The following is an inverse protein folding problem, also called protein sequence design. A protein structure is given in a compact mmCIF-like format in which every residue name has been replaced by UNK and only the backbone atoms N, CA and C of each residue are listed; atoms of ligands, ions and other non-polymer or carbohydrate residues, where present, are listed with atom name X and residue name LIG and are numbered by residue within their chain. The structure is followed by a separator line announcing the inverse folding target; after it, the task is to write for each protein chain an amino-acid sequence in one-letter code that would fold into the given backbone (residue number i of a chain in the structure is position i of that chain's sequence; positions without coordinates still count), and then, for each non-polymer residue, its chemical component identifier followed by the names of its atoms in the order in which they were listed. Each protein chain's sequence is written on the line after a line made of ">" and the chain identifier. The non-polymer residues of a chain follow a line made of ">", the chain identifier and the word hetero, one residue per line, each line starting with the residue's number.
data_IF_016670252017
#
_entry.id   IF_016670252017
#
_cell.length_a   1.000
_cell.length_b   1.000
_cell.length_c   1.000
_cell.angle_alpha   90.00
_cell.angle_beta   90.00
_cell.angle_gamma   90.00
#
_symmetry.space_group_name_H-M   'P 1'
#
loop_
_entity.id
_entity.type
_entity.pdbx_description
1 polymer ?
#
# COMPACT_ATOMS: atom_id res chain seq x y z
N UNK A 1 -3.94 16.66 -9.11
CA UNK A 1 -3.66 15.46 -8.90
C UNK A 1 -4.35 14.54 -8.96
N UNK A 2 -5.39 13.69 -8.77
CA UNK A 2 -5.82 12.67 -7.90
C UNK A 2 -5.18 11.27 -8.13
N UNK A 3 -4.82 10.60 -7.12
CA UNK A 3 -4.23 9.42 -7.15
C UNK A 3 -5.23 8.45 -7.56
N UNK A 4 -6.21 8.22 -8.25
CA UNK A 4 -7.10 7.70 -9.06
C UNK A 4 -6.39 7.04 -10.11
N UNK A 5 -6.08 5.82 -9.68
CA UNK A 5 -5.55 5.29 -11.24
C UNK A 5 -5.24 3.35 -10.87
N UNK A 6 -4.73 2.66 -12.05
CA UNK A 6 -4.37 1.57 -12.09
C UNK A 6 -2.74 1.44 -11.91
N UNK A 7 -2.11 1.01 -10.96
CA UNK A 7 -0.70 1.21 -11.03
C UNK A 7 -0.24 -0.80 -10.59
N UNK A 8 0.53 -0.58 -11.59
CA UNK A 8 1.20 -1.91 -11.30
C UNK A 8 2.67 -1.58 -10.69
N UNK A 9 3.13 -2.72 -9.87
CA UNK A 9 4.41 -2.74 -8.91
C UNK A 9 5.63 -2.85 -10.73
N UNK A 10 6.36 -2.05 -10.56
CA UNK A 10 7.24 -1.74 -10.70
C UNK A 10 8.70 -2.85 -9.95
N UNK A 11 8.78 -2.17 -8.61
CA UNK A 11 9.96 -2.84 -7.89
C UNK A 11 9.96 -2.66 -6.42
N UNK A 12 10.50 -3.24 -5.63
CA UNK A 12 10.01 -3.00 -4.48
C UNK A 12 11.76 -3.59 -3.75
N UNK A 13 11.64 -3.02 -2.34
CA UNK A 13 12.80 -3.02 -1.61
C UNK A 13 12.16 -3.43 0.05
N UNK A 14 13.07 -4.35 0.77
CA UNK A 14 12.48 -5.10 2.22
C UNK A 14 11.00 -5.54 1.93
N UNK A 15 10.59 -5.64 1.03
CA UNK A 15 9.37 -6.63 1.00
C UNK A 15 9.30 -7.54 2.08
N UNK A 16 10.93 -8.84 2.04
CA UNK A 16 10.88 -9.91 2.51
C UNK A 16 11.02 -9.45 4.42
N UNK A 17 12.12 -9.01 4.29
CA UNK A 17 11.69 -8.08 5.98
C UNK A 17 10.47 -8.06 7.02
N UNK A 18 10.18 -6.76 5.87
CA UNK A 18 8.73 -5.99 6.41
C UNK A 18 7.30 -7.81 6.55
N UNK A 19 7.49 -8.41 5.58
CA UNK A 19 6.62 -9.42 5.74
C UNK A 19 6.51 -10.59 6.67
N UNK A 20 8.11 -10.93 6.74
CA UNK A 20 8.35 -11.39 8.27
C UNK A 20 8.30 -10.72 9.40
N UNK A 21 8.51 -9.73 9.65
CA UNK A 21 7.96 -8.97 10.35
C UNK A 21 6.37 -8.45 10.96
N UNK A 22 5.62 -8.76 10.31
CA UNK A 22 4.00 -8.38 10.54
C UNK A 22 3.64 -10.16 10.50
N UNK A 23 4.76 -10.87 10.11
CA UNK A 23 3.90 -12.51 10.63
C UNK A 23 3.13 -13.02 9.31
N UNK A 24 3.74 -12.82 8.30
CA UNK A 24 3.57 -13.67 6.90
C UNK A 24 4.54 -14.58 6.91
N UNK A 25 3.93 -15.88 6.63
CA UNK A 25 5.04 -17.70 6.40
C UNK A 25 5.71 -17.32 5.24
N UNK A 26 6.83 -17.70 5.67
CA UNK A 26 7.76 -17.62 3.90
C UNK A 26 7.36 -17.87 2.55
N UNK A 27 6.22 -19.37 2.54
CA UNK A 27 5.67 -19.77 1.32
C UNK A 27 5.20 -18.41 0.62
N UNK A 28 4.30 -17.72 1.53
CA UNK A 28 3.41 -16.80 0.99
C UNK A 28 4.38 -15.37 0.25
N UNK A 29 5.52 -15.43 1.38
CA UNK A 29 6.44 -13.98 0.80
C UNK A 29 7.18 -14.41 -0.68
N UNK A 30 7.77 -15.65 -0.33
CA UNK A 30 8.41 -16.45 -1.51
C UNK A 30 7.46 -16.39 -2.85
N UNK A 31 6.17 -16.65 -2.77
CA UNK A 31 5.37 -16.62 -3.44
C UNK A 31 4.68 -14.77 -3.97
N UNK A 32 5.18 -14.13 -2.87
CA UNK A 32 4.93 -12.83 -3.35
C UNK A 32 5.52 -11.47 -3.53
N UNK A 33 6.75 -11.96 -3.83
CA UNK A 33 7.83 -11.24 -3.97
C UNK A 33 8.17 -11.09 -5.65
N UNK A 34 7.96 -12.47 -6.19
CA UNK A 34 8.06 -12.38 -7.65
C UNK A 34 6.43 -12.20 -8.61
N UNK A 35 5.62 -11.61 -7.59
CA UNK A 35 4.33 -11.69 -7.91
C UNK A 35 4.24 -9.87 -8.29
N UNK A 36 4.16 -9.11 -9.51
CA UNK A 36 3.96 -8.10 -9.74
C UNK A 36 1.99 -7.58 -9.73
N UNK A 37 2.04 -7.09 -8.39
CA UNK A 37 0.62 -6.41 -7.72
C UNK A 37 0.44 -5.47 -8.60
N UNK A 38 -1.02 -5.26 -8.80
CA UNK A 38 -1.36 -4.40 -9.27
C UNK A 38 -2.32 -3.52 -8.16
N UNK A 39 -2.10 -2.04 -8.48
CA UNK A 39 -3.38 -1.47 -7.10
C UNK A 39 -3.61 -0.39 -7.99
N UNK A 40 -5.24 -0.65 -7.87
CA UNK A 40 -5.93 -0.06 -8.17
C UNK A 40 -6.83 1.06 -7.05
N UNK A 41 -6.44 2.52 -7.58
CA UNK A 41 -6.89 3.47 -6.55
C UNK A 41 -8.05 4.23 -7.07
N UNK A 42 -9.30 4.27 -6.59
CA UNK A 42 -10.43 4.75 -6.78
C UNK A 42 -10.68 5.62 -5.65
N UNK A 43 -10.30 7.30 -6.04
CA UNK A 43 -10.80 8.24 -5.40
C UNK A 43 -11.81 8.81 -5.48
N UNK A 44 -12.94 9.31 -3.92
CA UNK A 44 -14.35 9.55 -4.56
C UNK A 44 -14.22 10.41 -3.17
N UNK A 45 -13.42 11.60 -3.88
CA UNK A 45 -13.77 13.10 -2.56
C UNK A 45 -12.61 13.02 -1.65
N UNK A 46 -12.68 12.13 -0.23
CA UNK A 46 -12.24 12.18 0.51
C UNK A 46 -12.08 10.62 0.65
N UNK A 47 -12.93 9.96 -0.01
CA UNK A 47 -12.84 8.48 0.18
C UNK A 47 -12.13 7.70 -0.72
N UNK A 48 -11.15 7.18 -0.41
CA UNK A 48 -10.13 5.99 -1.11
C UNK A 48 -10.71 4.36 -0.83
N UNK A 49 -10.61 3.72 -2.09
CA UNK A 49 -10.79 2.58 -2.50
C UNK A 49 -9.46 1.79 -3.12
N UNK A 50 -9.08 1.41 -2.26
CA UNK A 50 -7.46 0.55 -2.67
C UNK A 50 -7.61 -1.36 -2.86
N UNK A 51 -7.47 -1.63 -4.31
CA UNK A 51 -7.76 -2.71 -4.93
C UNK A 51 -6.65 -3.25 -5.15
N UNK A 52 -5.83 -3.94 -4.30
CA UNK A 52 -4.79 -4.67 -4.43
C UNK A 52 -5.00 -6.33 -5.14
N UNK A 53 -4.78 -6.68 -6.69
CA UNK A 53 -4.26 -7.38 -7.16
C UNK A 53 -3.32 -7.99 -7.38
N UNK A 54 -2.55 -9.16 -6.65
CA UNK A 54 -1.47 -10.31 -6.64
C UNK A 54 -1.47 -11.32 -6.60
N UNK A 55 -1.47 -11.91 -8.24
CA UNK A 55 -1.94 -13.07 -8.93
C UNK A 55 -3.12 -12.71 -8.73
N UNK A 56 -3.11 -13.97 -8.06
CA UNK A 56 -4.79 -15.05 -7.75
C UNK A 56 -5.62 -14.02 -6.60
N UNK A 57 -4.67 -13.56 -5.82
CA UNK A 57 -5.16 -13.08 -4.72
C UNK A 57 -5.85 -11.68 -4.76
N UNK A 58 -6.82 -11.34 -4.51
CA UNK A 58 -7.47 -9.36 -4.91
C UNK A 58 -7.74 -9.11 -3.04
N UNK A 59 -7.45 -8.11 -2.94
CA UNK A 59 -7.22 -7.54 -1.50
C UNK A 59 -8.22 -6.32 -1.72
N UNK A 60 -8.77 -5.52 -1.00
CA UNK A 60 -9.97 -4.34 -1.34
C UNK A 60 -9.89 -3.38 0.26
N UNK A 61 -9.35 -2.30 0.23
CA UNK A 61 -9.16 -1.70 1.03
C UNK A 61 -9.86 -0.16 1.27
N UNK A 62 -10.62 0.08 2.01
CA UNK A 62 -11.41 1.18 2.14
C UNK A 62 -11.11 2.10 3.00
N UNK A 63 -10.94 3.65 2.65
CA UNK A 63 -10.52 4.25 4.13
C UNK A 63 -10.94 5.73 3.60
N UNK A 64 -11.21 6.49 4.77
CA UNK A 64 -11.42 7.66 4.54
C UNK A 64 -10.60 8.94 5.23
N UNK A 65 -10.18 9.64 4.43
CA UNK A 65 -9.05 10.77 4.55
C UNK A 65 -9.65 11.76 6.15
N UNK A 66 -8.50 11.58 6.55
CA UNK A 66 -8.91 12.00 8.31
C UNK A 66 -9.57 11.60 8.92
N UNK A 67 -9.73 10.33 8.82
CA UNK A 67 -10.78 9.26 10.07
C UNK A 67 -9.75 8.13 10.08
N UNK A 68 -10.47 7.84 11.07
CA UNK A 68 -10.10 6.17 11.27
C UNK A 68 -10.47 4.95 10.57
N UNK A 69 -9.60 4.51 9.61
CA UNK A 69 -10.22 3.26 9.35
C UNK A 69 -9.55 1.78 9.34
N UNK A 70 -10.32 1.09 9.54
CA UNK A 70 -10.12 -0.64 9.51
C UNK A 70 -9.71 -0.53 7.98
N UNK A 71 -8.40 -1.22 8.00
CA UNK A 71 -8.03 -1.68 6.54
C UNK A 71 -7.40 -3.33 7.18
N UNK A 72 -7.70 -3.95 5.65
CA UNK A 72 -6.89 -5.32 5.55
C UNK A 72 -5.46 -5.38 5.20
N UNK A 73 -4.96 -5.85 6.05
CA UNK A 73 -3.75 -6.29 5.99
C UNK A 73 -3.30 -7.44 4.87
N UNK A 74 -2.45 -7.79 4.36
CA UNK A 74 -1.81 -8.80 3.52
C UNK A 74 -2.09 -10.42 4.50
N UNK A 75 -1.80 -10.41 6.04
CA UNK A 75 -1.72 -11.27 6.58
C UNK A 75 -3.57 -11.97 7.04
N UNK A 76 -4.45 -10.51 6.55
CA UNK A 76 -5.70 -10.89 6.69
C UNK A 76 -6.28 -10.57 8.13
N UNK A 77 -4.90 -9.81 9.11
CA UNK A 77 -5.38 -8.74 10.07
C UNK A 77 -5.53 -7.69 9.98
N UNK A 78 -6.64 -6.89 10.58
CA UNK A 78 -6.97 -5.94 10.62
C UNK A 78 -6.51 -5.12 11.19
N UNK A 79 -6.28 -3.67 10.66
CA UNK A 79 -5.28 -2.68 11.18
C UNK A 79 -6.48 -1.33 11.19
N UNK A 80 -6.00 -0.66 12.45
CA UNK A 80 -6.76 1.07 12.24
C UNK A 80 -5.82 1.58 12.03
N UNK A 81 -6.30 2.46 10.70
CA UNK A 81 -5.12 3.68 10.05
C UNK A 81 -5.69 5.08 9.98
N UNK A 82 -5.31 6.02 9.83
CA UNK A 82 -5.36 6.91 9.25
C UNK A 82 -4.75 7.66 8.42
N UNK A 83 -5.49 7.95 7.48
CA UNK A 83 -4.57 8.62 6.02
C UNK A 83 -4.96 9.72 5.82
N UNK A 84 -4.23 10.97 5.68
CA UNK A 84 -3.72 12.54 5.92
C UNK A 84 -3.30 12.58 4.20
N UNK A 85 -3.56 13.86 3.53
CA UNK A 85 -3.22 13.82 2.22
C UNK A 85 -2.21 15.28 2.76
N UNK A 86 -1.17 15.81 2.25
CA UNK A 86 -0.54 16.81 1.86
C UNK A 86 0.10 16.99 0.97
N UNK A 87 -0.88 17.90 0.02
CA UNK A 87 -0.53 18.03 -1.45
C UNK A 87 -0.30 16.74 -2.20
N UNK A 88 0.98 16.26 -2.96
CA UNK A 88 0.98 14.97 -3.58
C UNK A 88 1.55 14.21 -2.84
N UNK A 89 1.41 13.54 -1.03
CA UNK A 89 1.84 12.79 -0.19
C UNK A 89 0.47 12.39 0.35
N UNK A 90 0.41 10.81 0.68
CA UNK A 90 -0.82 10.43 1.54
C UNK A 90 0.15 9.52 2.47
N UNK A 91 0.13 9.99 3.64
CA UNK A 91 0.65 9.88 4.63
C UNK A 91 -0.28 9.17 5.50
N UNK A 92 -0.04 8.03 6.20
CA UNK A 92 -1.16 6.44 6.46
C UNK A 92 -0.53 6.50 8.23
N UNK A 93 -0.86 6.34 9.11
CA UNK A 93 0.16 6.75 10.04
C UNK A 93 -1.11 5.48 10.77
N UNK A 94 -0.40 4.83 11.59
CA UNK A 94 -1.03 3.51 12.29
C UNK A 94 0.04 3.35 13.21
N UNK A 95 -0.95 2.43 15.07
CA UNK A 95 -0.27 2.61 15.55
C UNK A 95 1.26 1.76 16.17
N UNK A 96 1.95 1.33 15.07
CA UNK A 96 3.11 1.18 15.32
C UNK A 96 3.74 0.76 13.58
N UNK A 97 3.43 1.29 12.58
CA UNK A 97 3.75 1.25 11.44
C UNK A 97 3.22 2.68 10.81
N UNK A 98 4.41 3.66 9.96
CA UNK A 98 4.04 4.59 9.10
C UNK A 98 4.31 4.19 7.40
N UNK A 99 3.33 4.56 6.72
CA UNK A 99 3.03 4.50 5.48
C UNK A 99 2.96 5.88 4.45
N UNK A 100 4.07 5.89 3.98
CA UNK A 100 4.27 7.38 3.12
C UNK A 100 3.59 6.87 1.72
N UNK A 101 2.81 7.65 0.84
CA UNK A 101 2.49 7.09 -0.69
C UNK A 101 2.64 8.56 -1.11
N UNK A 102 3.43 8.18 -2.19
CA UNK A 102 4.52 9.73 -2.82
C UNK A 102 4.05 9.72 -4.24
N UNK A 103 3.34 10.69 -5.09
CA UNK A 103 3.30 10.91 -6.03
C UNK A 103 4.02 11.42 -6.62
N UNK A 104 5.32 10.61 -7.51
CA UNK A 104 6.84 11.07 -7.93
C UNK A 104 6.02 12.11 -9.06
N UNK A 105 5.62 11.34 -10.03
CA UNK A 105 4.81 11.61 -11.17
C UNK A 105 3.50 11.57 -11.73
N UNK A 106 3.06 11.74 -12.52
CA UNK A 106 1.02 11.80 -12.85
C UNK A 106 1.21 10.33 -13.26
N UNK A 107 2.10 9.25 -13.28
CA UNK A 107 2.10 7.84 -13.38
C UNK A 107 2.96 7.09 -12.42
N UNK A 108 3.58 7.84 -11.59
CA UNK A 108 4.89 6.72 -10.65
C UNK A 108 4.26 6.96 -9.33
N UNK A 109 3.89 6.09 -8.45
CA UNK A 109 3.72 6.23 -7.40
C UNK A 109 5.48 5.65 -6.25
N UNK A 110 5.54 6.27 -5.24
CA UNK A 110 6.42 5.52 -4.30
C UNK A 110 5.46 5.57 -3.20
N UNK A 111 5.20 3.92 -2.33
CA UNK A 111 4.87 3.84 -1.46
C UNK A 111 5.75 3.20 -0.88
N UNK A 112 6.24 4.38 1.09
CA UNK A 112 6.85 3.48 2.01
C UNK A 112 6.64 3.18 2.77
N UNK A 113 6.30 1.98 3.56
CA UNK A 113 6.10 1.45 4.95
C UNK A 113 7.40 1.35 6.04
N UNK A 114 7.44 1.92 7.14
CA UNK A 114 7.98 1.58 7.90
C UNK A 114 7.24 1.15 9.17
N UNK A 115 8.12 -0.04 9.74
CA UNK A 115 7.56 -0.77 10.86
C UNK A 115 8.79 -0.63 11.98
N UNK A 116 8.62 -0.08 12.80
CA UNK A 116 10.23 0.19 13.49
C UNK A 116 11.52 0.31 12.74
N UNK A 117 12.08 -0.69 12.47
CA UNK A 117 14.01 -0.56 12.18
C UNK A 117 13.75 -1.31 10.63
N UNK A 118 12.24 -1.49 9.96
CA UNK A 118 12.20 -2.39 8.90
C UNK A 118 11.42 -1.14 7.60
N UNK A 119 12.20 -1.07 6.58
CA UNK A 119 11.71 -0.34 5.57
C UNK A 119 11.43 -1.17 4.57
N UNK A 120 10.22 -1.07 3.96
CA UNK A 120 9.67 -1.58 2.65
C UNK A 120 9.20 -0.49 1.72
N UNK A 121 9.84 -0.68 1.09
CA UNK A 121 9.93 0.42 -0.49
C UNK A 121 9.32 -0.28 -1.71
N UNK A 122 8.11 0.18 -1.84
CA UNK A 122 7.79 -0.23 -3.55
C UNK A 122 7.01 1.25 -4.70
N UNK A 123 7.65 1.41 -5.54
CA UNK A 123 7.47 1.82 -7.06
C UNK A 123 6.61 0.99 -7.55
N UNK A 124 5.62 1.86 -8.33
CA UNK A 124 4.72 1.43 -8.99
C UNK A 124 4.19 2.40 -10.13
N UNK A 125 4.35 2.28 -11.45
CA UNK A 125 3.65 2.69 -12.17
C UNK A 125 2.35 2.22 -12.89
N UNK A 126 1.80 3.49 -13.38
CA UNK A 126 0.58 3.73 -13.94
C UNK A 126 0.26 3.02 -15.53
N UNK A 127 -0.37 1.93 -15.52
CA UNK A 127 -0.38 0.78 -16.23
C UNK A 127 -1.99 1.24 -17.05
N UNK A 128 -2.88 1.95 -16.44
CA UNK A 128 -4.23 3.25 -17.02
C UNK A 128 -4.78 3.82 -16.15
#
# INVERSE_FOLDING_TARGET
>A
MSFSGKFQLESQEGFVEFMKAVGLPDDLIEKGKDIKSVSEIQQNGDHFNVTVTTGTKVMTNKFTLGQESELETLTGGKVKAVVTKDGNKLKVTLDKVSSVTELVDADTIVNTLTLGNIIYKRVSKRVA
#
